data_IF_239876330401
#
_entry.id   IF_239876330401
#
_cell.length_a   1.000
_cell.length_b   1.000
_cell.length_c   1.000
_cell.angle_alpha   90.00
_cell.angle_beta   90.00
_cell.angle_gamma   90.00
#
_symmetry.space_group_name_H-M   'P 1'
#
loop_
_entity.id
_entity.type
_entity.pdbx_description
1 polymer ?
#
# COMPACT_ATOMS: atom_id res chain seq x y z
N UNK A 1 -14.87 -0.14 -3.22
CA UNK A 1 -13.22 -0.18 -2.94
C UNK A 1 -13.26 0.29 -1.30
N UNK A 2 -12.43 0.07 -0.49
CA UNK A 2 -12.31 0.71 0.85
C UNK A 2 -11.26 1.54 0.96
N UNK A 3 -10.63 1.88 -0.18
CA UNK A 3 -9.88 3.28 -0.25
C UNK A 3 -10.31 5.10 -0.32
N UNK A 4 -11.28 4.19 -1.54
CA UNK A 4 -11.91 5.45 -1.87
C UNK A 4 -13.59 5.79 -0.69
N UNK A 5 -13.74 4.78 -0.48
CA UNK A 5 -15.05 4.36 0.78
C UNK A 5 -14.69 5.29 2.12
N UNK A 6 -13.28 4.77 2.22
CA UNK A 6 -12.45 5.31 3.52
C UNK A 6 -12.33 6.83 3.23
N UNK A 7 -11.49 7.29 2.05
CA UNK A 7 -11.73 8.73 1.79
C UNK A 7 -12.94 9.36 2.19
N UNK A 8 -13.54 9.19 1.27
CA UNK A 8 -15.15 9.83 1.45
C UNK A 8 -15.31 10.15 2.66
N UNK A 9 -15.77 8.88 3.36
CA UNK A 9 -15.80 8.39 4.90
C UNK A 9 -15.28 9.64 6.00
N UNK A 10 -14.11 9.39 5.83
CA UNK A 10 -13.22 10.34 6.95
C UNK A 10 -13.04 12.24 6.40
N UNK A 11 -13.31 12.16 5.08
CA UNK A 11 -13.31 13.53 5.19
C UNK A 11 -15.22 13.98 5.36
N UNK A 12 -15.95 13.14 4.96
CA UNK A 12 -17.26 13.46 5.63
C UNK A 12 -16.97 14.09 7.05
N UNK A 13 -16.56 13.55 8.05
CA UNK A 13 -16.42 13.31 9.60
C UNK A 13 -15.46 14.51 10.11
N UNK A 14 -14.56 14.69 9.04
CA UNK A 14 -13.81 16.20 9.38
C UNK A 14 -12.66 15.61 9.53
N UNK A 15 -11.76 14.61 9.04
CA UNK A 15 -10.42 13.46 9.35
C UNK A 15 -9.84 13.72 7.78
N UNK A 16 -9.48 15.07 7.71
CA UNK A 16 -8.72 14.65 6.32
C UNK A 16 -6.97 14.11 6.39
N UNK A 17 -6.47 14.08 7.40
CA UNK A 17 -5.46 13.45 7.48
C UNK A 17 -5.44 11.77 7.61
N UNK A 18 -6.69 11.83 8.02
CA UNK A 18 -7.15 10.26 7.81
C UNK A 18 -7.41 9.83 6.84
N UNK A 19 -8.25 10.45 6.31
CA UNK A 19 -8.70 10.06 4.78
C UNK A 19 -7.86 9.97 3.75
N UNK A 20 -6.68 11.27 3.62
CA UNK A 20 -5.28 10.56 2.88
C UNK A 20 -4.40 9.34 2.85
N UNK A 21 -4.45 9.06 4.17
CA UNK A 21 -4.33 7.46 4.52
C UNK A 21 -4.61 6.52 4.02
N UNK A 22 -6.45 6.73 3.93
CA UNK A 22 -7.33 5.70 3.42
C UNK A 22 -7.01 5.85 1.76
N UNK A 23 -6.09 6.83 0.98
CA UNK A 23 -5.89 6.70 -0.62
C UNK A 23 -4.69 6.21 -0.97
N UNK A 24 -3.82 6.88 0.24
CA UNK A 24 -2.29 6.02 -0.10
C UNK A 24 -1.85 4.82 0.10
N UNK A 25 -2.60 4.27 1.17
CA UNK A 25 -2.22 2.71 1.39
C UNK A 25 -2.48 2.29 0.19
N UNK A 26 -3.33 2.47 -0.69
CA UNK A 26 -4.02 1.85 -1.80
C UNK A 26 -2.63 2.27 -3.13
N UNK A 27 -2.38 3.59 -3.06
CA UNK A 27 -1.22 3.92 -4.01
C UNK A 27 -0.19 4.14 -3.01
N UNK A 28 0.68 3.78 -2.95
CA UNK A 28 1.92 3.80 -1.69
C UNK A 28 3.12 5.07 -2.91
N UNK A 29 2.80 4.84 -4.13
CA UNK A 29 3.48 5.43 -5.50
C UNK A 29 2.62 6.18 -6.35
N UNK A 30 2.07 8.01 -6.53
CA UNK A 30 1.41 8.63 -6.99
C UNK A 30 1.74 7.96 -8.15
N UNK A 31 2.70 8.20 -9.18
CA UNK A 31 3.39 7.92 -10.16
C UNK A 31 3.20 6.55 -10.43
N UNK A 32 2.16 5.48 -10.18
CA UNK A 32 2.03 4.19 -10.40
C UNK A 32 1.74 3.95 -11.71
N UNK A 33 2.08 2.96 -12.54
CA UNK A 33 1.72 2.76 -13.52
C UNK A 33 -0.12 1.99 -14.19
N UNK A 34 -0.80 2.83 -15.08
CA UNK A 34 -1.96 1.79 -15.42
C UNK A 34 -2.24 0.87 -15.14
N UNK A 35 -1.47 -0.42 -16.01
CA UNK A 35 -1.78 -1.51 -15.71
C UNK A 35 -1.16 -2.26 -14.66
N UNK A 36 -0.59 -1.56 -13.47
CA UNK A 36 -0.41 -1.91 -12.12
C UNK A 36 -1.30 -2.57 -11.08
N UNK A 37 -3.25 -1.82 -11.83
CA UNK A 37 -4.00 -1.68 -11.06
C UNK A 37 -5.19 -2.64 -11.75
N UNK A 38 -6.00 -3.32 -11.19
CA UNK A 38 -7.20 -3.82 -12.05
C UNK A 38 -8.68 -3.11 -11.76
N UNK A 39 -8.70 -1.69 -11.30
CA UNK A 39 -9.48 -0.81 -11.06
C UNK A 39 -10.24 -0.63 -11.69
N UNK A 40 -11.42 0.02 -11.86
CA UNK A 40 -11.46 0.47 -13.12
C UNK A 40 -10.83 2.12 -13.16
N UNK A 41 -11.28 2.21 -14.58
CA UNK A 41 -10.45 3.77 -15.32
C UNK A 41 -11.28 4.86 -14.68
N UNK A 42 -12.32 4.87 -14.18
CA UNK A 42 -12.85 6.01 -13.26
C UNK A 42 -12.55 6.33 -11.78
N UNK A 43 -12.33 5.05 -11.14
CA UNK A 43 -11.44 4.81 -10.10
C UNK A 43 -9.70 5.59 -9.90
N UNK A 44 -9.52 4.92 -11.04
CA UNK A 44 -8.23 5.34 -11.06
C UNK A 44 -7.67 6.92 -11.61
N UNK A 45 -8.79 7.80 -12.55
CA UNK A 45 -8.99 8.65 -12.84
C UNK A 45 -8.97 9.81 -11.34
N UNK A 46 -10.00 9.13 -10.48
CA UNK A 46 -10.08 9.77 -9.32
C UNK A 46 -9.19 9.84 -8.26
N UNK A 47 -8.72 9.05 -8.58
CA UNK A 47 -7.41 8.52 -7.49
C UNK A 47 -6.18 9.42 -7.74
N UNK A 48 -6.17 9.32 -9.29
CA UNK A 48 -4.93 10.63 -9.61
C UNK A 48 -5.04 11.60 -9.36
N UNK A 49 -6.61 11.92 -9.99
CA UNK A 49 -6.78 13.49 -9.09
C UNK A 49 -6.61 13.87 -7.71
N UNK A 50 -6.76 12.96 -7.08
CA UNK A 50 -6.75 13.52 -5.53
C UNK A 50 -5.22 13.52 -5.35
N UNK A 51 -4.19 12.34 -5.47
CA UNK A 51 -2.81 12.33 -5.72
C UNK A 51 -2.17 13.01 -6.01
N UNK A 52 -2.73 13.65 -7.11
CA UNK A 52 -2.01 14.91 -8.00
C UNK A 52 -1.09 16.54 -6.83
N UNK A 53 -2.33 16.35 -5.72
CA UNK A 53 -1.88 17.40 -4.79
C UNK A 53 -1.65 16.90 -3.24
N UNK A 54 -1.35 15.66 -3.64
CA UNK A 54 -0.99 14.99 -2.06
C UNK A 54 -0.02 14.99 -1.97
N UNK A 55 0.90 15.65 -0.37
CA UNK A 55 2.16 15.28 -0.22
C UNK A 55 2.16 14.19 0.99
N UNK A 56 2.64 13.34 0.16
CA UNK A 56 3.13 12.07 1.29
C UNK A 56 3.75 12.38 2.53
N UNK A 57 3.71 11.22 3.91
CA UNK A 57 4.13 11.67 4.92
C UNK A 57 4.82 10.32 5.36
N UNK A 58 5.49 10.07 5.97
CA UNK A 58 5.79 9.23 6.88
C UNK A 58 4.95 7.71 7.37
N UNK A 59 3.58 8.45 7.72
CA UNK A 59 2.26 7.88 8.53
C UNK A 59 1.67 7.30 6.49
N UNK A 60 1.79 7.82 5.52
CA UNK A 60 1.33 7.23 4.72
C UNK A 60 2.07 6.26 4.35
N UNK A 61 3.08 6.04 4.24
CA UNK A 61 4.57 5.07 4.11
C UNK A 61 3.90 3.76 5.18
N UNK A 62 3.89 4.12 6.44
CA UNK A 62 4.08 3.51 7.07
C UNK A 62 2.89 2.41 7.41
N UNK A 63 1.61 2.58 6.61
CA UNK A 63 0.37 2.26 6.64
C UNK A 63 0.33 1.34 5.85
N UNK A 64 0.84 1.88 4.61
CA UNK A 64 0.79 0.96 3.25
C UNK A 64 1.82 -0.21 3.97
N UNK A 65 3.12 -0.15 4.36
CA UNK A 65 4.05 -1.15 4.99
C UNK A 65 3.02 -1.80 5.55
N UNK A 66 2.69 -1.80 6.57
CA UNK A 66 1.67 -2.66 7.46
C UNK A 66 0.88 -3.11 6.88
N UNK A 67 0.48 -2.36 5.72
CA UNK A 67 -0.90 -3.69 4.88
C UNK A 67 -0.55 -4.48 4.11
N UNK A 68 0.96 -4.75 3.89
CA UNK A 68 1.89 -5.51 3.16
C UNK A 68 2.22 -6.69 4.22
N UNK A 69 2.36 -6.30 5.53
CA UNK A 69 2.91 -7.55 6.45
C UNK A 69 1.94 -8.41 7.11
N UNK A 70 0.45 -8.56 7.13
CA UNK A 70 -0.12 -8.65 7.69
C UNK A 70 -1.20 -9.88 6.30
N UNK A 71 -1.27 -10.89 7.16
CA UNK A 71 -2.06 -12.21 5.90
C UNK A 71 -2.85 -12.75 7.40
N UNK A 72 -4.46 -12.80 6.58
CA UNK A 72 -5.39 -13.32 8.23
C UNK A 72 -5.10 -13.15 9.64
N UNK A 73 -4.73 -12.12 9.51
CA UNK A 73 -4.60 -11.69 11.11
C UNK A 73 -3.13 -12.04 12.09
N UNK A 74 -2.24 -12.61 10.84
CA UNK A 74 -1.28 -12.89 11.02
C UNK A 74 0.16 -11.93 10.34
N UNK A 75 0.85 -11.25 10.97
CA UNK A 75 2.22 -11.23 10.87
C UNK A 75 3.23 -12.17 9.76
N UNK A 76 3.46 -11.59 8.57
CA UNK A 76 4.13 -12.42 7.74
C UNK A 76 4.93 -11.37 7.21
N UNK A 77 6.39 -12.27 6.19
CA UNK A 77 6.73 -11.07 5.32
C UNK A 77 6.02 -10.86 3.52
N UNK A 78 6.92 -9.81 3.27
CA UNK A 78 6.21 -9.55 2.03
C UNK A 78 5.97 -10.46 1.15
N UNK A 79 6.99 -11.33 1.10
CA UNK A 79 7.28 -12.55 0.19
C UNK A 79 6.03 -13.49 0.38
N UNK A 80 5.31 -13.43 1.40
CA UNK A 80 4.24 -14.25 1.95
C UNK A 80 2.93 -13.90 1.46
N UNK A 81 3.46 -12.43 2.04
CA UNK A 81 2.13 -11.88 1.96
C UNK A 81 1.74 -11.73 -0.40
N UNK A 82 2.67 -11.37 -0.61
CA UNK A 82 2.04 -11.04 -2.11
C UNK A 82 1.96 -12.31 -2.72
N UNK A 83 2.62 -13.78 -2.20
CA UNK A 83 1.74 -15.08 -2.83
C UNK A 83 0.30 -15.23 -2.14
N UNK A 84 -0.23 -15.19 -1.50
CA UNK A 84 -1.56 -15.03 -0.83
C UNK A 84 -2.41 -14.04 -1.47
N UNK A 85 -1.64 -12.80 -2.22
CA UNK A 85 -2.43 -11.61 -3.06
C UNK A 85 -2.70 -12.36 -4.58
N UNK A 86 -1.61 -12.76 -5.28
CA UNK A 86 -1.62 -13.38 -5.94
C UNK A 86 -2.33 -14.45 -6.53
N UNK A 87 -2.36 -15.59 -5.31
CA UNK A 87 -3.25 -16.75 -5.49
C UNK A 87 -4.65 -16.33 -5.30
N UNK A 88 -5.02 -15.32 -4.05
CA UNK A 88 -6.48 -14.54 -4.19
C UNK A 88 -6.97 -13.75 -5.43
N UNK A 89 -6.49 -13.21 -6.54
CA UNK A 89 -6.82 -12.13 -7.19
C UNK A 89 -6.24 -12.78 -8.82
N UNK A 90 -5.88 -14.07 -8.42
CA UNK A 90 -5.04 -14.53 -9.76
C UNK A 90 -4.18 -13.57 -10.72
N UNK A 91 -3.16 -12.76 -9.99
CA UNK A 91 -2.51 -12.02 -10.57
C UNK A 91 -1.19 -12.46 -11.22
N UNK A 92 -1.33 -11.51 -12.46
CA UNK A 92 0.31 -12.15 -13.64
C UNK A 92 1.58 -11.86 -13.45
N UNK A 93 2.36 -12.54 -13.63
CA UNK A 93 3.97 -12.28 -13.72
C UNK A 93 4.42 -10.74 -13.26
N UNK A 94 3.52 -10.11 -14.16
CA UNK A 94 4.26 -8.48 -14.13
C UNK A 94 3.59 -7.71 -13.14
N UNK A 95 2.37 -7.82 -13.01
CA UNK A 95 1.41 -7.36 -11.51
C UNK A 95 1.90 -7.65 -10.31
N UNK A 96 2.58 -9.10 -9.93
CA UNK A 96 3.45 -9.70 -9.18
C UNK A 96 4.59 -8.86 -8.98
N UNK A 97 5.72 -8.90 -9.68
CA UNK A 97 7.15 -8.20 -9.96
C UNK A 97 6.79 -6.75 -9.45
N UNK A 98 5.70 -5.60 -9.94
CA UNK A 98 5.12 -4.67 -9.85
C UNK A 98 5.04 -4.58 -8.31
N UNK A 99 4.10 -5.12 -7.67
CA UNK A 99 4.01 -5.63 -6.40
C UNK A 99 4.68 -5.59 -5.42
N UNK A 100 5.79 -6.66 -5.92
CA UNK A 100 6.75 -6.83 -5.15
C UNK A 100 7.86 -5.66 -4.85
N UNK A 101 8.17 -5.14 -6.25
CA UNK A 101 9.26 -3.94 -5.76
C UNK A 101 8.17 -3.11 -4.92
N UNK A 102 7.33 -2.25 -5.19
CA UNK A 102 6.43 -1.30 -4.26
C UNK A 102 6.78 -1.76 -2.87
N UNK A 103 6.33 -3.06 -2.53
CA UNK A 103 6.49 -3.75 -1.34
C UNK A 103 7.91 -3.13 -0.80
N UNK A 104 9.03 -3.45 -0.98
CA UNK A 104 10.31 -3.95 -0.82
C UNK A 104 10.43 -2.84 -0.79
N UNK A 105 9.98 -1.69 -1.96
CA UNK A 105 10.58 -0.35 -1.79
C UNK A 105 9.88 0.36 -0.44
N UNK A 106 9.14 -0.05 0.45
CA UNK A 106 8.89 0.39 1.57
C UNK A 106 9.79 -0.10 2.57
N UNK A 107 10.05 -1.70 2.32
CA UNK A 107 10.51 -2.41 3.56
C UNK A 107 12.06 -1.53 3.70
N UNK A 108 12.69 -1.02 2.31
CA UNK A 108 13.56 -0.46 2.26
C UNK A 108 13.88 0.93 3.13
N UNK A 109 12.40 1.43 2.67
CA UNK A 109 12.46 3.09 3.27
C UNK A 109 12.90 2.86 4.92
N UNK A 110 12.15 1.70 5.70
CA UNK A 110 11.62 1.83 7.23
C UNK A 110 12.93 0.91 7.58
N UNK A 111 13.49 -0.02 6.87
CA UNK A 111 15.08 -0.46 6.58
C UNK A 111 16.50 1.26 6.95
N UNK A 112 16.20 1.86 6.25
CA UNK A 112 17.05 2.64 6.51
C UNK A 112 16.89 4.26 7.74
N UNK A 113 15.19 4.04 7.84
CA UNK A 113 14.86 4.98 9.00
C UNK A 113 15.10 4.21 10.04
N UNK A 114 15.40 2.84 10.48
CA UNK A 114 15.35 2.31 11.64
C UNK A 114 16.78 2.11 11.70
N UNK A 115 17.89 2.08 10.87
CA UNK A 115 19.39 1.50 11.24
C UNK A 115 18.91 0.08 10.93
N UNK A 116 18.45 -0.31 11.06
CA UNK A 116 18.02 -1.75 11.11
C UNK A 116 17.00 -2.51 10.01
N UNK A 117 17.18 -3.95 10.12
CA UNK A 117 16.46 -5.19 9.28
C UNK A 117 14.89 -4.76 9.82
N UNK A 118 14.05 -4.30 9.62
CA UNK A 118 12.82 -4.47 10.18
C UNK A 118 12.09 -5.63 10.41
N UNK A 119 12.15 -6.64 9.43
CA UNK A 119 11.86 -7.88 10.00
C UNK A 119 12.15 -8.59 11.46
N UNK A 120 13.82 -7.96 11.37
CA UNK A 120 14.35 -8.50 12.19
C UNK A 120 13.51 -8.04 13.90
N UNK A 121 13.31 -6.34 14.04
CA UNK A 121 12.58 -5.31 14.87
C UNK A 121 11.60 -6.11 15.14
N UNK A 122 10.66 -6.16 13.73
CA UNK A 122 9.45 -7.08 14.22
C UNK A 122 8.94 -8.97 14.62
N UNK A 123 10.09 -9.19 14.34
CA UNK A 123 10.81 -10.62 14.93
C UNK A 123 9.50 -11.71 13.44
N UNK A 124 9.75 -11.25 12.26
CA UNK A 124 8.80 -11.77 11.19
C UNK A 124 10.14 -12.66 10.95
N UNK A 125 9.66 -13.74 10.50
CA UNK A 125 10.54 -15.23 10.20
C UNK A 125 9.23 -15.97 8.68
N UNK A 126 9.82 -15.99 7.86
CA UNK A 126 9.55 -17.17 7.16
C UNK A 126 10.37 -17.85 6.30
#
# INVERSE_FOLDING_TARGET
FHGQEGYEQMMFLGYPDVAQICLTHTFPDKNFDRGQYSFPDEWIEWAREKLAGTVYTDYDYLIAFCDKLFEACEMVSIEKRIEAIVERYGLNADQRDLLYRESIGLKKYFDEKTGDDVYRILEIED
#
